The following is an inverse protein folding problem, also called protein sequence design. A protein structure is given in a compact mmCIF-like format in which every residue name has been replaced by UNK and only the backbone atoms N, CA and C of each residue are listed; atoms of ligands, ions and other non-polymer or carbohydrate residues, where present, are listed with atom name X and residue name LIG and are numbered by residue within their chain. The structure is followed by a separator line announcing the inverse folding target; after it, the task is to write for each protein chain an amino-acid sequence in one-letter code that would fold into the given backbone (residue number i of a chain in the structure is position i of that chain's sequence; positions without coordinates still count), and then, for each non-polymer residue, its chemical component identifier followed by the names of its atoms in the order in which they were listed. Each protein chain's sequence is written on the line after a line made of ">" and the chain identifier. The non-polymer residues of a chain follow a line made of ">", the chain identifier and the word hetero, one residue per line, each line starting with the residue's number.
data_IF_080442300478
#
_entry.id   IF_080442300478
#
_cell.length_a   1.000
_cell.length_b   1.000
_cell.length_c   1.000
_cell.angle_alpha   90.00
_cell.angle_beta   90.00
_cell.angle_gamma   90.00
#
_symmetry.space_group_name_H-M   'P 1'
#
loop_
_entity.id
_entity.type
_entity.pdbx_description
1 polymer ?
#
# COMPACT_ATOMS: atom_id res chain seq x y z
N UNK A 1 -7.84 -13.09 14.64
CA UNK A 1 -7.95 -12.55 12.85
C UNK A 1 -7.18 -13.97 12.00
N UNK A 2 -7.42 -13.71 10.87
CA UNK A 2 -7.01 -14.74 10.43
C UNK A 2 -5.65 -14.55 9.41
N UNK A 3 -5.72 -13.27 8.66
CA UNK A 3 -4.53 -13.10 8.07
C UNK A 3 -3.84 -11.87 8.85
N UNK A 4 -2.41 -11.42 8.58
CA UNK A 4 -1.82 -10.55 8.92
C UNK A 4 -1.10 -10.42 7.82
N UNK A 5 -1.03 -9.12 7.27
CA UNK A 5 0.01 -8.62 6.23
C UNK A 5 0.92 -7.81 6.72
N UNK A 6 2.18 -8.00 6.55
CA UNK A 6 3.18 -6.67 6.89
C UNK A 6 3.92 -6.56 5.65
N UNK A 7 4.23 -5.32 5.17
CA UNK A 7 4.90 -4.85 4.12
C UNK A 7 4.20 -3.78 3.14
N UNK A 8 5.08 -3.51 2.60
CA UNK A 8 5.15 -2.44 1.92
C UNK A 8 3.47 -1.88 1.14
N UNK A 9 2.81 -0.73 1.09
CA UNK A 9 1.83 -0.54 0.45
C UNK A 9 1.89 0.85 -0.55
N UNK A 10 1.79 1.05 -1.60
CA UNK A 10 2.39 1.98 -2.49
C UNK A 10 0.81 2.71 -3.33
N UNK A 11 1.17 3.72 -3.95
CA UNK A 11 0.14 4.03 -5.26
C UNK A 11 0.95 3.38 -6.26
N UNK A 12 0.37 3.01 -7.41
CA UNK A 12 0.16 2.87 -8.87
C UNK A 12 -0.53 3.77 -9.64
N UNK A 13 0.38 4.31 -10.61
CA UNK A 13 -0.47 5.44 -11.46
C UNK A 13 -0.24 4.93 -12.79
N UNK A 14 -1.69 4.37 -13.22
CA UNK A 14 -1.52 3.93 -14.59
C UNK A 14 -2.36 4.68 -15.40
N UNK A 15 -1.86 4.79 -16.67
CA UNK A 15 -2.04 5.74 -18.05
C UNK A 15 -3.66 5.36 -18.01
N UNK A 16 -4.41 6.80 -17.87
CA UNK A 16 -5.64 6.55 -18.38
C UNK A 16 -6.03 6.68 -20.12
N UNK A 17 -7.13 6.89 -20.21
CA UNK A 17 -7.30 7.00 -21.45
C UNK A 17 -7.04 7.95 -22.50
N UNK A 18 -6.82 9.12 -22.14
CA UNK A 18 -5.77 10.64 -22.53
C UNK A 18 -4.25 10.53 -22.13
N UNK A 19 -3.32 10.85 -23.54
CA UNK A 19 -2.34 11.13 -23.29
C UNK A 19 -2.11 12.03 -21.93
N UNK A 20 -1.42 11.73 -20.60
CA UNK A 20 -0.19 12.15 -19.41
C UNK A 20 -1.33 11.82 -18.72
N UNK A 21 -2.73 11.59 -19.00
CA UNK A 21 -3.65 11.00 -17.69
C UNK A 21 -3.27 9.56 -16.87
N UNK A 22 -3.24 9.79 -15.61
CA UNK A 22 -2.90 9.06 -14.70
C UNK A 22 -4.49 8.29 -14.13
N UNK A 23 -4.38 7.17 -13.87
CA UNK A 23 -5.49 6.86 -12.53
C UNK A 23 -4.42 6.14 -11.10
N UNK A 24 -4.72 6.85 -10.02
CA UNK A 24 -3.94 6.37 -9.25
C UNK A 24 -4.79 4.99 -8.55
N UNK A 25 -4.03 3.98 -8.07
CA UNK A 25 -4.73 2.62 -7.96
C UNK A 25 -3.88 2.65 -6.48
N UNK A 26 -4.45 2.02 -5.52
CA UNK A 26 -3.84 1.13 -4.45
C UNK A 26 -3.21 0.03 -4.20
N UNK A 27 -1.68 -0.24 -4.54
CA UNK A 27 -1.62 -1.17 -4.77
C UNK A 27 -0.19 -1.79 -3.40
N UNK A 28 0.61 -3.21 -4.11
CA UNK A 28 1.72 -3.67 -2.79
C UNK A 28 1.03 -5.00 -2.77
N UNK A 29 1.95 -5.82 -2.86
CA UNK A 29 1.81 -7.17 -2.48
C UNK A 29 0.99 -7.48 -1.45
N UNK A 30 1.51 -7.19 -0.22
CA UNK A 30 0.82 -7.64 1.09
C UNK A 30 0.00 -6.37 1.18
N UNK A 31 -0.50 -5.66 0.65
CA UNK A 31 -1.62 -5.18 0.68
C UNK A 31 -3.09 -5.80 -0.01
N UNK A 32 -2.35 -6.28 -1.48
CA UNK A 32 -3.29 -6.81 -2.11
C UNK A 32 -3.97 -8.19 -1.61
N UNK A 33 -2.96 -9.05 -0.63
CA UNK A 33 -3.26 -10.37 -0.24
C UNK A 33 -4.30 -9.75 1.08
N UNK A 34 -4.40 -8.68 1.68
CA UNK A 34 -4.96 -8.41 2.78
C UNK A 34 -6.22 -8.04 2.33
N UNK A 35 -6.38 -7.37 1.34
CA UNK A 35 -7.74 -7.07 0.86
C UNK A 35 -8.63 -8.31 -0.05
N UNK A 36 -7.88 -9.00 -0.85
CA UNK A 36 -7.89 -10.39 -1.47
C UNK A 36 -8.50 -11.16 -0.02
N UNK A 37 -8.05 -11.22 1.04
CA UNK A 37 -8.48 -12.31 2.13
C UNK A 37 -9.40 -11.69 2.81
N UNK A 38 -9.77 -10.33 2.90
CA UNK A 38 -11.01 -9.88 3.67
C UNK A 38 -12.44 -9.57 2.92
N UNK A 39 -11.82 -9.45 0.90
CA UNK A 39 -13.01 -9.61 0.37
C UNK A 39 -13.50 -11.31 -0.13
N UNK A 40 -13.20 -12.31 0.64
CA UNK A 40 -13.38 -13.55 1.09
C UNK A 40 -14.33 -13.92 2.12
N UNK A 41 -14.16 -13.08 2.72
CA UNK A 41 -15.03 -12.89 4.11
C UNK A 41 -13.80 -13.34 5.41
N UNK A 42 -12.82 -12.96 5.25
CA UNK A 42 -12.03 -13.51 6.17
C UNK A 42 -11.28 -12.12 7.24
N UNK A 43 -11.16 -12.51 8.72
CA UNK A 43 -10.88 -10.77 9.32
C UNK A 43 -9.05 -10.59 8.76
N UNK A 44 -8.77 -9.37 8.03
CA UNK A 44 -7.42 -9.00 7.79
C UNK A 44 -7.12 -7.81 8.15
N UNK A 45 -6.05 -7.97 8.70
CA UNK A 45 -4.92 -6.59 9.06
C UNK A 45 -3.51 -6.98 8.18
N UNK A 46 -3.29 -5.38 8.77
CA UNK A 46 -2.51 -4.70 7.29
C UNK A 46 -1.26 -3.88 8.20
N UNK A 47 -0.47 -3.94 8.02
CA UNK A 47 1.00 -3.26 8.73
C UNK A 47 1.70 -2.53 7.77
N UNK A 48 1.93 -1.24 7.58
CA UNK A 48 2.51 -0.81 6.39
C UNK A 48 2.63 0.53 7.17
N UNK A 49 3.43 1.46 6.65
CA UNK A 49 4.09 2.71 6.88
C UNK A 49 4.18 3.64 5.15
N UNK A 50 3.39 4.72 5.47
CA UNK A 50 2.56 5.31 4.40
C UNK A 50 3.29 6.81 4.51
N UNK A 51 3.30 7.82 3.39
CA UNK A 51 3.77 9.34 3.79
C UNK A 51 2.40 9.15 4.70
N UNK A 52 3.14 10.45 5.51
CA UNK A 52 1.61 12.14 6.01
C UNK A 52 1.40 12.87 5.36
N UNK A 53 0.98 12.52 4.29
CA UNK A 53 0.60 13.20 2.88
C UNK A 53 -0.31 12.93 2.20
N UNK A 54 -1.38 13.20 1.09
CA UNK A 54 -2.84 12.79 0.62
C UNK A 54 -2.80 11.53 0.14
N UNK A 55 -1.42 11.26 -0.65
CA UNK A 55 -1.39 9.83 -1.32
C UNK A 55 -1.66 8.49 0.38
N UNK A 56 -0.47 9.27 0.93
CA UNK A 56 -0.90 7.91 2.33
C UNK A 56 -1.95 8.13 2.84
N UNK A 57 -2.86 8.99 2.84
CA UNK A 57 -4.17 9.02 3.18
C UNK A 57 -5.31 8.25 2.65
N UNK A 58 -5.18 8.62 1.54
CA UNK A 58 -5.57 7.74 0.11
C UNK A 58 -5.85 6.39 0.77
N UNK A 59 -4.20 5.41 0.82
CA UNK A 59 -4.14 4.01 0.86
C UNK A 59 -4.66 3.87 2.27
N UNK A 60 -4.86 4.36 3.45
CA UNK A 60 -4.96 4.41 4.78
C UNK A 60 -6.86 4.12 4.55
N UNK A 61 -7.61 4.94 3.70
CA UNK A 61 -8.67 4.77 3.64
C UNK A 61 -9.03 3.89 2.91
N UNK A 62 -8.52 3.77 1.65
CA UNK A 62 -8.34 2.08 0.84
C UNK A 62 -8.97 1.09 1.80
N UNK A 63 -7.71 0.93 2.45
CA UNK A 63 -8.15 -0.42 3.80
C UNK A 63 -8.90 -0.37 4.33
N UNK A 64 -9.58 0.67 4.84
CA UNK A 64 -10.49 1.28 5.62
C UNK A 64 -11.79 0.59 5.11
N UNK A 65 -12.07 0.70 3.56
CA UNK A 65 -13.28 0.78 2.73
C UNK A 65 -12.91 -0.97 2.36
N UNK A 66 -12.32 -1.23 2.40
CA UNK A 66 -11.93 -2.85 2.31
C UNK A 66 -11.97 -3.93 3.36
N UNK A 67 -12.55 -3.16 4.33
CA UNK A 67 -12.51 -3.73 5.71
C UNK A 67 -10.96 -4.50 6.39
N UNK A 68 -10.09 -3.65 5.88
CA UNK A 68 -8.80 -4.31 6.40
C UNK A 68 -8.53 -3.37 7.44
N UNK A 69 -7.91 -4.11 8.48
CA UNK A 69 -7.90 -3.49 10.10
C UNK A 69 -6.62 -2.97 9.52
N UNK A 70 -6.25 -1.81 10.04
CA UNK A 70 -5.17 -0.96 9.96
C UNK A 70 -4.41 -0.89 11.20
N UNK A 71 -3.51 -1.81 11.48
CA UNK A 71 -2.94 -2.46 12.98
C UNK A 71 -1.88 -1.56 13.66
N UNK A 72 -1.16 -0.57 12.88
CA UNK A 72 -0.30 0.50 13.02
C UNK A 72 -0.26 1.80 13.25
N UNK A 73 0.66 2.33 13.77
CA UNK A 73 0.80 4.04 13.24
C UNK A 73 1.77 3.61 11.83
N UNK A 74 0.61 4.59 10.64
CA UNK A 74 1.82 3.83 9.99
C UNK A 74 1.22 5.14 8.96
N UNK A 75 1.81 6.07 9.43
CA UNK A 75 2.09 7.91 9.32
C UNK A 75 3.54 7.89 9.11
N UNK A 76 3.83 8.28 8.15
CA UNK A 76 5.80 8.67 7.86
C UNK A 76 5.78 9.99 7.60
N UNK A 77 6.78 11.14 8.80
CA UNK A 77 6.75 12.42 8.35
C UNK A 77 8.21 12.12 7.74
N UNK A 78 9.04 11.19 7.50
CA UNK A 78 10.67 11.21 7.05
C UNK A 78 10.32 11.15 5.55
N UNK A 79 9.59 11.13 5.20
CA UNK A 79 9.42 10.17 3.59
C UNK A 79 8.33 10.66 3.27
N UNK A 80 8.18 10.75 1.63
CA UNK A 80 6.54 10.70 0.81
C UNK A 80 6.25 8.99 0.80
N UNK A 81 4.73 8.66 0.58
CA UNK A 81 4.51 8.01 -0.01
C UNK A 81 4.82 7.08 -1.02
N UNK A 82 5.27 5.73 -1.17
CA UNK A 82 6.24 5.05 -2.34
C UNK A 82 5.17 5.21 -3.08
N UNK A 83 5.49 5.91 -4.68
CA UNK A 83 4.45 6.02 -5.63
C UNK A 83 5.09 5.20 -6.98
N UNK A 84 4.48 3.96 -7.96
CA UNK A 84 4.92 3.88 -9.17
C UNK A 84 4.30 4.61 -10.17
N UNK A 85 4.55 5.28 -10.83
CA UNK A 85 3.81 5.30 -12.73
C UNK A 85 4.40 4.28 -13.78
N UNK A 86 3.31 3.55 -13.70
CA UNK A 86 3.16 2.83 -15.23
C UNK A 86 3.59 2.96 -16.32
N UNK A 87 4.12 3.13 -17.47
CA UNK A 87 4.00 3.71 -18.84
C UNK A 87 4.34 2.35 -19.83
N UNK A 88 3.57 2.23 -20.85
CA UNK A 88 3.13 1.59 -21.58
C UNK A 88 4.44 1.89 -23.14
N UNK A 89 4.59 0.61 -23.53
CA UNK A 89 5.59 0.77 -24.78
C UNK A 89 5.01 0.16 -25.96
N UNK A 90 5.21 0.34 -27.12
CA UNK A 90 4.34 0.60 -28.45
C UNK A 90 4.31 -1.09 -28.39
N UNK A 91 4.91 -2.10 -28.21
CA UNK A 91 4.93 -3.34 -28.01
C UNK A 91 3.75 -3.68 -26.80
N UNK A 92 3.54 -3.29 -26.05
CA UNK A 92 2.78 -3.25 -24.86
C UNK A 92 3.52 -3.59 -23.77
N UNK A 93 4.87 -3.33 -23.79
CA UNK A 93 5.75 -3.96 -22.68
C UNK A 93 5.60 -2.62 -21.60
N UNK A 94 5.56 -2.84 -20.08
CA UNK A 94 5.28 -2.21 -19.12
C UNK A 94 6.69 -2.00 -18.45
N UNK A 95 6.59 -0.57 -18.32
CA UNK A 95 8.14 0.47 -17.56
C UNK A 95 7.54 0.55 -16.41
N UNK A 96 8.59 1.08 -15.34
CA UNK A 96 7.88 1.24 -14.14
C UNK A 96 9.10 3.15 -13.85
N UNK A 97 8.36 3.95 -13.49
CA UNK A 97 9.52 4.69 -12.52
C UNK A 97 8.62 5.01 -11.27
N UNK A 98 9.75 4.77 -10.21
CA UNK A 98 9.52 4.83 -9.03
C UNK A 98 9.68 6.30 -7.81
N UNK A 99 8.97 6.68 -7.60
CA UNK A 99 9.35 7.42 -6.67
C UNK A 99 9.40 7.35 -4.98
N UNK A 100 10.62 6.91 -4.80
CA UNK A 100 11.10 6.22 -3.41
C UNK A 100 12.57 6.45 -3.24
N UNK A 101 12.74 7.89 -3.24
CA UNK A 101 14.37 7.63 -2.43
C UNK A 101 15.03 8.10 -1.11
N UNK A 102 14.70 7.65 -0.27
CA UNK A 102 13.44 6.30 0.32
C UNK A 102 12.49 6.93 0.01
N UNK A 103 11.22 5.52 -0.31
CA UNK A 103 9.78 5.64 0.06
C UNK A 103 9.20 5.65 1.74
N UNK A 104 8.04 5.91 2.07
CA UNK A 104 7.80 5.99 3.29
C UNK A 104 7.88 4.43 4.21
N UNK A 105 7.77 3.31 2.80
CA UNK A 105 7.66 2.57 3.02
C UNK A 105 8.74 1.53 3.66
N UNK A 106 9.85 2.06 3.31
CA UNK A 106 11.56 1.49 3.75
C UNK A 106 11.43 2.24 5.58
N UNK A 107 10.36 3.18 6.18
CA UNK A 107 10.30 3.22 7.12
C UNK A 107 9.34 2.56 8.35
N UNK A 108 9.02 1.11 7.87
CA UNK A 108 8.50 0.36 8.69
C UNK A 108 9.39 -0.40 9.81
N UNK A 109 9.21 -0.01 11.19
CA UNK A 109 10.17 -0.34 11.94
C UNK A 109 9.38 -1.67 13.18
N UNK A 110 10.11 -2.56 13.95
CA UNK A 110 10.46 -3.35 14.79
C UNK A 110 8.71 -2.59 15.30
N UNK A 111 8.70 -1.43 15.94
CA UNK A 111 8.09 -1.13 17.02
C UNK A 111 6.70 -0.86 16.32
N UNK A 112 6.40 -0.74 14.82
CA UNK A 112 5.50 -0.23 13.92
C UNK A 112 4.22 -2.00 14.10
N UNK A 113 5.33 -2.91 14.31
CA UNK A 113 4.64 -4.43 14.74
C UNK A 113 4.04 -4.38 16.01
N UNK A 114 2.69 -4.69 15.82
CA UNK A 114 1.78 -4.75 17.04
C UNK A 114 1.92 -6.51 17.25
N UNK A 115 2.88 -7.15 18.54
CA UNK A 115 2.98 -8.40 18.76
C UNK A 115 2.22 -9.29 18.96
N UNK A 116 1.24 -8.67 19.58
CA UNK A 116 -0.20 -9.33 20.21
C UNK A 116 -1.38 -9.87 18.96
N UNK A 117 -0.70 -8.92 17.75
CA UNK A 117 -1.64 -9.72 16.58
C UNK A 117 -0.67 -11.31 15.91
N UNK A 118 0.46 -11.46 16.33
CA UNK A 118 0.90 -12.18 15.70
C UNK A 118 1.22 -13.62 17.00
N UNK A 119 1.53 -13.24 18.14
CA UNK A 119 1.56 -14.09 19.00
C UNK A 119 0.06 -15.05 19.36
N UNK A 120 -1.10 -14.33 18.61
CA UNK A 120 -2.27 -15.14 19.34
C UNK A 120 -3.06 -15.55 17.79
N UNK A 121 -2.26 -15.74 16.96
CA UNK A 121 -2.12 -16.42 15.42
C UNK A 121 -2.47 -18.46 16.21
#
# INVERSE_FOLDING_TARGET
>A
MDIYSIGEMVIDFIPGEKEGEYIRNAGGAPANVAIAAARNGLEAGMCCKVGDDDFGRFLVDTLKKEHVKVISDNLCEEAITTMAFVSLAENGERTFTFARKPGADMFLRTTDVKELSLIHI
#
